data_IF_762518955763
#
_entry.id   IF_762518955763
#
_cell.length_a   1.000
_cell.length_b   1.000
_cell.length_c   1.000
_cell.angle_alpha   90.00
_cell.angle_beta   90.00
_cell.angle_gamma   90.00
#
_symmetry.space_group_name_H-M   'P 1'
#
loop_
_entity.id
_entity.type
_entity.pdbx_description
1 polymer ?
#
# COMPACT_ATOMS: atom_id res chain seq x y z
N UNK A 1 -4.02 -6.17 -4.29
CA UNK A 1 -4.35 -6.07 -5.85
C UNK A 1 -3.86 -6.21 -6.60
N UNK A 2 -3.52 -6.59 -7.93
CA UNK A 2 -2.41 -6.11 -8.88
C UNK A 2 -2.94 -4.97 -10.01
N UNK A 3 -2.05 -4.06 -10.05
CA UNK A 3 -2.96 -3.22 -10.92
C UNK A 3 -2.09 -2.99 -11.71
N UNK A 4 -1.87 -2.74 -13.09
CA UNK A 4 -0.52 -2.46 -14.10
C UNK A 4 0.62 -2.93 -13.31
N UNK A 5 0.62 -4.18 -13.25
CA UNK A 5 2.15 -5.30 -13.19
C UNK A 5 2.33 -4.85 -11.27
N UNK A 6 1.31 -3.71 -10.44
CA UNK A 6 2.07 -3.10 -8.93
C UNK A 6 1.34 -3.87 -8.54
N UNK A 7 1.84 -4.24 -7.22
CA UNK A 7 1.23 -4.43 -5.81
C UNK A 7 0.48 -3.48 -5.30
N UNK A 8 -0.77 -3.21 -5.52
CA UNK A 8 -1.66 -2.39 -4.44
C UNK A 8 -2.11 -2.67 -3.29
N UNK A 9 -2.61 -2.03 -2.13
CA UNK A 9 -3.11 -2.64 -0.90
C UNK A 9 -3.32 -1.35 -0.36
N UNK A 10 -4.39 -1.40 1.02
CA UNK A 10 -4.79 -0.83 1.46
C UNK A 10 -4.56 -1.35 2.67
N UNK A 11 -4.22 0.41 3.88
CA UNK A 11 -3.60 0.40 4.79
C UNK A 11 -3.98 1.27 5.17
N UNK A 12 -3.70 1.56 7.11
CA UNK A 12 -3.95 2.94 7.55
C UNK A 12 -3.32 4.24 6.68
N UNK A 13 -3.77 4.97 6.71
CA UNK A 13 -2.64 6.19 6.28
C UNK A 13 -1.75 6.26 6.87
N UNK A 14 -1.19 6.13 8.64
CA UNK A 14 -0.46 6.62 9.06
C UNK A 14 1.06 5.26 8.86
N UNK A 15 0.96 4.24 8.03
CA UNK A 15 1.41 3.06 7.51
C UNK A 15 2.07 3.72 6.43
N UNK A 16 0.91 3.92 5.35
CA UNK A 16 1.18 4.17 4.58
C UNK A 16 2.25 5.75 4.34
N UNK A 17 2.07 6.24 5.21
CA UNK A 17 2.97 7.77 5.16
C UNK A 17 4.48 6.84 5.75
N UNK A 18 4.36 6.39 6.60
CA UNK A 18 5.69 5.68 7.49
C UNK A 18 6.53 4.45 5.94
N UNK A 19 5.78 4.21 5.27
CA UNK A 19 6.74 3.05 4.02
C UNK A 19 7.15 4.04 3.08
N UNK A 20 5.82 5.27 2.77
CA UNK A 20 6.75 5.98 1.63
C UNK A 20 7.53 6.77 2.14
N UNK A 21 7.95 6.89 3.64
CA UNK A 21 9.21 8.19 4.49
C UNK A 21 10.48 7.14 3.71
N UNK A 22 10.31 5.54 4.32
CA UNK A 22 11.44 5.06 4.26
C UNK A 22 11.72 4.52 2.93
N UNK A 23 10.53 4.39 1.80
CA UNK A 23 11.05 4.54 0.57
C UNK A 23 11.12 3.09 -0.10
N UNK A 24 9.91 2.40 0.98
CA UNK A 24 9.36 0.95 0.29
C UNK A 24 8.65 1.20 -0.57
N UNK A 25 8.25 2.11 -1.09
CA UNK A 25 7.15 2.44 -2.05
C UNK A 25 6.44 3.56 -2.21
N UNK A 26 5.01 3.53 -2.54
CA UNK A 26 4.34 4.99 -3.09
C UNK A 26 2.84 5.11 -2.27
N UNK A 27 2.44 6.05 -2.70
CA UNK A 27 0.58 5.85 -2.59
C UNK A 27 0.31 6.01 -3.51
N UNK A 28 -0.64 4.95 -3.73
CA UNK A 28 -1.61 4.61 -5.28
C UNK A 28 -2.51 6.23 -5.79
N UNK A 29 -1.98 5.86 -7.07
CA UNK A 29 -3.23 6.69 -7.48
C UNK A 29 -3.74 6.29 -8.53
N UNK A 30 -4.70 6.42 -9.03
CA UNK A 30 -5.80 5.83 -9.76
C UNK A 30 -6.19 6.55 -10.93
N UNK A 31 -5.22 7.16 -11.48
CA UNK A 31 -5.18 7.77 -12.73
C UNK A 31 -5.88 9.04 -12.16
N UNK A 32 -6.40 9.93 -11.40
CA UNK A 32 -7.17 11.35 -11.07
C UNK A 32 -6.35 12.44 -10.52
N UNK A 33 -4.72 11.61 -10.34
CA UNK A 33 -4.06 12.91 -10.24
C UNK A 33 -3.99 13.09 -8.79
N UNK A 34 -4.74 12.85 -7.96
CA UNK A 34 -4.30 12.65 -6.61
C UNK A 34 -4.30 11.40 -5.60
N UNK A 35 -3.62 11.35 -5.19
CA UNK A 35 -2.81 9.73 -4.66
C UNK A 35 -3.80 9.75 -3.38
N UNK A 36 -4.30 8.02 -3.41
CA UNK A 36 -5.22 7.74 -2.59
C UNK A 36 -4.67 8.13 -0.95
N UNK A 37 -5.30 8.06 0.11
CA UNK A 37 -4.57 8.32 1.51
C UNK A 37 -4.00 7.00 2.37
N UNK A 38 -4.88 6.07 2.05
CA UNK A 38 -5.12 4.78 2.33
C UNK A 38 -4.06 3.49 1.30
N UNK A 39 -3.73 4.20 0.64
CA UNK A 39 -3.58 2.72 -0.45
C UNK A 39 -2.34 3.10 -0.66
N UNK A 40 -1.53 2.19 -1.12
CA UNK A 40 -0.09 1.95 -0.91
C UNK A 40 0.42 0.75 -1.94
N UNK A 41 1.33 1.03 -2.90
CA UNK A 41 2.01 0.70 -4.33
C UNK A 41 3.11 -0.02 -3.44
N UNK A 42 3.44 -1.24 -3.28
CA UNK A 42 4.79 -1.69 -2.93
C UNK A 42 5.70 -1.88 -3.88
N UNK A 43 6.89 -1.42 -3.85
CA UNK A 43 8.39 -1.32 -4.70
C UNK A 43 8.78 -2.57 -5.69
N UNK A 44 8.61 -2.73 -6.21
CA UNK A 44 9.25 -4.07 -6.89
C UNK A 44 10.93 -4.22 -5.92
N UNK A 45 11.47 -3.00 -6.26
CA UNK A 45 13.02 -3.20 -5.22
C UNK A 45 12.94 -3.18 -4.13
N UNK A 46 11.54 -3.45 -3.48
CA UNK A 46 11.39 -3.53 -2.04
C UNK A 46 11.73 -4.71 -1.38
N UNK A 47 12.66 -5.53 -0.43
CA UNK A 47 13.18 -6.55 0.23
C UNK A 47 12.39 -7.25 0.86
N UNK A 48 11.09 -6.23 1.26
CA UNK A 48 9.82 -6.85 2.10
C UNK A 48 8.97 -7.87 1.60
N UNK A 49 8.70 -8.87 2.16
CA UNK A 49 7.75 -9.95 1.99
C UNK A 49 6.51 -9.69 1.46
N UNK A 50 6.28 -9.45 1.02
CA UNK A 50 4.68 -8.89 0.27
C UNK A 50 3.41 -9.66 1.21
N UNK A 51 3.52 -10.46 1.33
CA UNK A 51 3.03 -11.21 2.23
C UNK A 51 2.56 -11.34 3.54
N UNK A 52 3.13 -10.20 4.42
CA UNK A 52 3.23 -9.27 5.73
C UNK A 52 2.35 -8.09 4.98
N UNK A 53 2.48 -7.26 4.29
CA UNK A 53 1.75 -6.03 4.15
C UNK A 53 0.40 -6.55 3.20
N UNK A 54 0.07 -8.04 3.06
CA UNK A 54 -1.65 -8.92 2.64
C UNK A 54 -2.22 -8.66 3.87
N UNK A 55 -1.23 -9.04 4.40
CA UNK A 55 -1.87 -9.31 6.20
C UNK A 55 -2.53 -8.54 6.75
N UNK A 56 -1.78 -7.50 6.95
CA UNK A 56 -1.82 -5.84 7.64
C UNK A 56 -3.31 -5.22 6.87
N UNK A 57 -2.97 -5.45 5.21
CA UNK A 57 -4.38 -5.18 4.69
C UNK A 57 -5.61 -5.62 5.09
N UNK A 58 -5.46 -6.99 5.07
CA UNK A 58 -6.91 -7.69 5.76
C UNK A 58 -6.75 -7.70 7.26
N UNK A 59 -6.31 -7.47 8.16
CA UNK A 59 -6.71 -7.01 9.13
C UNK A 59 -7.32 -5.31 9.66
N UNK A 60 -6.45 -4.31 8.49
CA UNK A 60 -7.22 -3.14 8.32
C UNK A 60 -8.41 -3.15 7.62
N UNK A 61 -8.88 -3.90 6.92
CA UNK A 61 -10.74 -3.95 6.42
C UNK A 61 -11.60 -4.57 6.99
N UNK A 62 -10.74 -5.56 7.74
CA UNK A 62 -11.94 -6.45 8.77
C UNK A 62 -12.19 -5.69 9.97
N UNK A 63 -11.00 -4.96 10.75
CA UNK A 63 -11.52 -3.53 11.92
C UNK A 63 -12.16 -2.64 11.55
N UNK A 64 -12.96 -2.34 10.01
CA UNK A 64 -13.24 -1.19 9.45
C UNK A 64 -14.34 -1.64 9.10
N UNK A 65 -14.86 -3.12 9.17
CA UNK A 65 -16.45 -3.36 8.42
C UNK A 65 -17.05 -3.53 10.03
#
# INVERSE_FOLDING_TARGET
>A
MLVRDELVVKLPRSRVDELAAIGEGRRFDAGKGTPMREWFVLSPTSKRPWLSLAREAHDFVNEKS
#
